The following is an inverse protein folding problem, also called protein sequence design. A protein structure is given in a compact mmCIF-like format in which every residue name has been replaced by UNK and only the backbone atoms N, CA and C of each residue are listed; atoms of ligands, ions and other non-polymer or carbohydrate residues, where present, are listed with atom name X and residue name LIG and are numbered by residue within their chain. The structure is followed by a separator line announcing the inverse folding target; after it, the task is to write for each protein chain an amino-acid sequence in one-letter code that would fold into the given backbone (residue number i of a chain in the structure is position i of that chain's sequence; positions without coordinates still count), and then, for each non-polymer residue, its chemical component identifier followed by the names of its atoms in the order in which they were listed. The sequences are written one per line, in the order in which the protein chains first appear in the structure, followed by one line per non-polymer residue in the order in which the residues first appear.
data_IF_414580871646
#
_entry.id   IF_414580871646
#
_cell.length_a   1.000
_cell.length_b   1.000
_cell.length_c   1.000
_cell.angle_alpha   90.00
_cell.angle_beta   90.00
_cell.angle_gamma   90.00
#
_symmetry.space_group_name_H-M   'P 1'
#
loop_
_entity.id
_entity.type
_entity.pdbx_description
1 polymer ?
#
# COMPACT_ATOMS: atom_id res chain seq x y z
N UNK A 1 -11.84 2.68 4.03
CA UNK A 1 -11.76 4.17 5.05
C UNK A 1 -10.85 3.48 6.43
N UNK A 2 -10.62 2.71 6.59
CA UNK A 2 -9.59 2.26 7.89
C UNK A 2 -8.05 2.74 8.13
N UNK A 3 -8.01 2.89 6.68
CA UNK A 3 -6.69 3.63 6.78
C UNK A 3 -6.72 5.12 7.25
N UNK A 4 -7.74 6.48 6.67
CA UNK A 4 -8.31 7.66 6.94
C UNK A 4 -8.39 7.71 8.17
N UNK A 5 -9.31 6.98 8.95
CA UNK A 5 -9.49 6.90 10.21
C UNK A 5 -8.58 6.87 11.16
N UNK A 6 -7.81 6.22 10.45
CA UNK A 6 -6.32 6.05 11.37
C UNK A 6 -5.44 7.33 11.22
N UNK A 7 -5.30 7.76 10.21
CA UNK A 7 -4.80 9.22 9.31
C UNK A 7 -5.44 10.59 10.56
N UNK A 8 -6.68 10.51 10.80
CA UNK A 8 -7.47 11.08 11.81
C UNK A 8 -8.16 11.54 10.38
N UNK A 9 -8.33 11.56 9.09
CA UNK A 9 -8.70 12.17 8.24
C UNK A 9 -9.88 11.89 6.91
N UNK A 10 -10.54 11.18 7.76
CA UNK A 10 -12.26 10.71 7.45
C UNK A 10 -12.51 11.31 6.43
N UNK A 11 -12.56 12.12 6.07
CA UNK A 11 -13.45 13.07 5.08
C UNK A 11 -12.69 13.33 3.70
N UNK A 12 -11.49 13.41 3.89
CA UNK A 12 -9.95 13.96 2.65
C UNK A 12 -10.13 12.53 1.63
N UNK A 13 -10.49 11.96 1.86
CA UNK A 13 -11.02 10.07 0.76
C UNK A 13 -11.55 10.53 0.00
N UNK A 14 -11.15 11.49 -1.17
CA UNK A 14 -11.69 11.78 -2.96
C UNK A 14 -11.93 10.63 -3.68
N UNK A 15 -10.99 9.83 -3.60
CA UNK A 15 -10.69 8.31 -4.25
C UNK A 15 -11.54 7.45 -4.42
N UNK A 16 -12.41 7.05 -5.61
CA UNK A 16 -13.39 6.41 -5.43
C UNK A 16 -12.68 5.24 -6.08
N UNK A 17 -13.28 3.63 -6.22
CA UNK A 17 -13.05 2.52 -5.87
C UNK A 17 -12.43 2.61 -7.60
N UNK A 18 -13.49 2.61 -8.38
CA UNK A 18 -13.18 3.49 -10.03
C UNK A 18 -11.71 3.80 -9.79
N UNK A 19 -10.94 4.79 -9.67
CA UNK A 19 -9.96 5.54 -9.59
C UNK A 19 -8.98 4.32 -9.45
N UNK A 20 -9.19 3.69 -8.42
CA UNK A 20 -8.13 2.97 -7.43
C UNK A 20 -7.90 1.66 -8.87
N UNK A 21 -9.13 0.94 -9.32
CA UNK A 21 -8.88 0.07 -10.50
C UNK A 21 -8.46 0.51 -11.51
N UNK A 22 -8.32 1.71 -12.07
CA UNK A 22 -8.00 2.61 -13.37
C UNK A 22 -5.86 2.78 -13.11
N UNK A 23 -5.85 3.20 -11.61
CA UNK A 23 -4.53 3.80 -11.39
C UNK A 23 -3.57 2.95 -10.92
N UNK A 24 -4.35 1.52 -9.96
CA UNK A 24 -3.22 0.30 -9.57
C UNK A 24 -3.67 -0.70 -10.75
N UNK A 25 -4.36 -1.08 -11.37
CA UNK A 25 -4.51 -2.36 -11.94
C UNK A 25 -4.51 -2.29 -13.31
N UNK A 26 -4.65 -1.04 -13.95
CA UNK A 26 -5.34 -0.66 -15.47
C UNK A 26 -4.00 -0.70 -16.14
N UNK A 27 -4.25 -0.23 -18.00
CA UNK A 27 -2.97 -0.91 -18.60
C UNK A 27 -1.77 0.51 -18.33
N UNK A 28 -0.75 0.31 -17.93
CA UNK A 28 0.45 1.46 -17.80
C UNK A 28 0.44 1.81 -16.41
N UNK A 29 -0.23 1.33 -15.45
CA UNK A 29 -0.18 2.07 -13.76
C UNK A 29 1.25 1.60 -13.29
N UNK A 30 1.67 3.13 -13.32
CA UNK A 30 3.38 2.73 -12.37
C UNK A 30 2.97 2.50 -10.78
N UNK A 31 1.82 2.36 -10.43
CA UNK A 31 1.87 2.40 -9.05
C UNK A 31 1.43 0.84 -8.75
N UNK A 32 1.89 0.13 -7.37
CA UNK A 32 1.48 -1.34 -7.48
C UNK A 32 0.77 -1.40 -5.69
N UNK A 33 -0.05 -2.65 -5.46
CA UNK A 33 -0.88 -2.61 -4.50
C UNK A 33 -0.50 -4.59 -3.97
N UNK A 34 -0.26 -4.59 -2.98
CA UNK A 34 -0.61 -5.83 -1.99
C UNK A 34 -1.13 -5.67 -1.00
N UNK A 35 -1.82 -7.12 -0.77
CA UNK A 35 -2.65 -7.44 0.28
C UNK A 35 -2.33 -8.68 1.24
N UNK A 36 -1.95 -8.42 2.02
CA UNK A 36 -1.96 -9.29 3.26
C UNK A 36 -2.46 -10.12 3.59
N UNK A 37 -2.89 -11.19 3.40
CA UNK A 37 -4.69 -12.36 3.84
C UNK A 37 -3.79 -12.90 4.58
N UNK A 38 -5.01 -13.48 5.45
CA UNK A 38 -4.75 -14.95 6.38
C UNK A 38 -6.17 -15.35 6.01
N UNK A 39 -6.29 -16.96 5.71
CA UNK A 39 -7.49 -17.47 6.03
C UNK A 39 -8.89 -16.72 5.16
N UNK A 40 -8.03 -16.09 3.66
CA UNK A 40 -8.99 -15.32 3.45
C UNK A 40 -9.33 -13.99 3.56
N UNK A 41 -8.67 -13.59 4.70
CA UNK A 41 -9.07 -12.43 5.30
C UNK A 41 -7.85 -11.37 4.83
N UNK A 42 -8.39 -10.15 4.12
CA UNK A 42 -7.29 -9.37 3.86
C UNK A 42 -6.99 -8.44 5.29
N UNK A 43 -5.88 -8.57 6.46
CA UNK A 43 -5.22 -8.06 7.28
C UNK A 43 -4.34 -6.84 6.63
N UNK A 44 -3.56 -6.22 6.20
CA UNK A 44 -3.34 -5.45 5.69
C UNK A 44 -3.04 -5.32 4.09
N UNK A 45 -2.40 -4.06 3.61
CA UNK A 45 -1.68 -3.93 2.67
C UNK A 45 -0.68 -2.82 2.69
N UNK A 46 -0.10 -2.66 1.24
CA UNK A 46 0.49 -1.66 0.77
C UNK A 46 0.85 -1.49 -0.10
N UNK A 47 1.10 0.05 -0.60
CA UNK A 47 0.47 1.09 -2.08
C UNK A 47 2.54 1.50 -2.28
N UNK A 48 2.84 1.51 -3.53
CA UNK A 48 4.44 1.65 -3.68
C UNK A 48 4.50 1.50 -5.01
N UNK A 49 5.44 2.56 -5.98
CA UNK A 49 5.77 2.31 -6.61
C UNK A 49 7.52 2.81 -6.72
N UNK A 50 7.71 2.98 -8.54
CA UNK A 50 9.57 2.76 -8.39
C UNK A 50 9.95 4.30 -8.76
N UNK A 51 10.95 4.84 -7.91
CA UNK A 51 11.44 6.11 -8.26
C UNK A 51 12.73 6.07 -8.69
N UNK A 52 13.39 6.82 -9.08
CA UNK A 52 15.19 7.20 -9.35
C UNK A 52 15.78 8.34 -8.86
N UNK A 53 17.13 8.03 -8.45
CA UNK A 53 17.78 8.48 -7.90
C UNK A 53 19.00 9.27 -8.94
N UNK A 54 18.95 10.44 -8.69
CA UNK A 54 19.56 11.03 -9.71
C UNK A 54 21.28 11.08 -9.14
N UNK A 55 21.51 10.97 -8.10
CA UNK A 55 22.91 11.09 -7.36
C UNK A 55 23.61 9.92 -6.95
N UNK A 56 22.87 8.60 -7.04
CA UNK A 56 22.86 7.21 -6.79
C UNK A 56 22.86 6.79 -8.10
N UNK A 57 22.37 7.06 -9.27
CA UNK A 57 22.10 6.76 -10.48
C UNK A 57 21.53 4.97 -10.37
N UNK A 58 20.43 4.80 -9.65
CA UNK A 58 19.57 4.17 -9.72
C UNK A 58 18.26 3.79 -8.98
N UNK A 59 17.24 2.74 -9.47
CA UNK A 59 16.36 2.63 -9.13
C UNK A 59 16.01 2.36 -7.74
N UNK A 60 14.87 3.46 -7.25
CA UNK A 60 14.48 3.05 -5.84
C UNK A 60 13.24 2.42 -5.81
N UNK A 61 12.85 2.26 -4.75
CA UNK A 61 11.48 1.74 -4.10
C UNK A 61 10.66 3.05 -2.84
N UNK A 62 9.74 3.92 -3.51
CA UNK A 62 8.82 4.49 -2.59
C UNK A 62 7.39 3.49 -1.91
N UNK A 63 7.63 3.42 -0.76
CA UNK A 63 6.65 3.14 0.05
C UNK A 63 5.48 4.04 0.10
N UNK A 64 4.42 4.47 -0.36
CA UNK A 64 3.23 5.23 -0.06
C UNK A 64 2.69 4.77 1.17
N UNK A 65 1.93 3.99 1.21
CA UNK A 65 0.96 3.35 2.05
C UNK A 65 1.60 2.07 2.68
N UNK A 66 1.56 1.96 4.34
CA UNK A 66 1.52 0.56 5.10
C UNK A 66 0.83 0.60 5.95
N UNK A 67 -0.33 -0.14 6.00
CA UNK A 67 -1.39 -0.18 6.46
C UNK A 67 -2.08 -1.48 6.94
N UNK A 68 -1.98 -2.12 8.43
CA UNK A 68 -2.42 -3.17 8.82
C UNK A 68 -3.84 -2.81 9.65
N UNK A 69 -4.55 -3.54 9.83
CA UNK A 69 -5.79 -3.81 10.17
C UNK A 69 -5.67 -3.29 12.23
N UNK A 70 -5.84 -3.10 12.72
CA UNK A 70 -5.32 -2.73 14.61
C UNK A 70 -5.54 -4.01 15.23
N UNK A 71 -6.18 -5.24 14.89
CA UNK A 71 -6.67 -6.31 15.47
C UNK A 71 -5.55 -7.25 14.76
N UNK A 72 -4.86 -6.92 13.92
CA UNK A 72 -3.50 -7.96 13.23
C UNK A 72 -2.35 -7.30 13.23
N UNK A 73 -2.41 -6.05 14.16
CA UNK A 73 -0.93 -6.14 14.48
C UNK A 73 -0.20 -6.01 15.65
N UNK A 74 0.97 -6.35 15.54
CA UNK A 74 1.71 -7.05 16.67
C UNK A 74 1.74 -8.47 16.15
N UNK A 75 0.88 -8.85 15.25
CA UNK A 75 1.36 -10.78 14.65
C UNK A 75 2.26 -10.62 13.24
N UNK A 76 3.19 -9.86 13.08
CA UNK A 76 3.96 -9.72 11.68
C UNK A 76 3.69 -9.71 10.51
N UNK A 77 2.10 -9.45 10.39
CA UNK A 77 1.84 -8.35 8.80
C UNK A 77 2.77 -7.96 8.10
N UNK A 78 2.63 -6.39 8.91
CA UNK A 78 3.10 -5.82 8.56
C UNK A 78 4.86 -5.97 7.99
N UNK A 79 5.44 -6.47 8.90
CA UNK A 79 7.01 -7.25 8.57
C UNK A 79 7.35 -7.99 7.43
N UNK A 80 5.82 -8.75 7.05
CA UNK A 80 5.81 -9.78 5.79
C UNK A 80 5.68 -8.94 4.63
N UNK A 81 4.56 -7.75 4.80
CA UNK A 81 4.55 -7.14 3.69
C UNK A 81 6.05 -6.39 3.39
N UNK A 82 6.61 -5.98 4.15
CA UNK A 82 8.05 -5.12 3.93
C UNK A 82 8.58 -6.16 3.53
N UNK A 83 9.06 -7.16 3.61
CA UNK A 83 9.71 -8.26 3.44
C UNK A 83 9.54 -8.88 2.17
N UNK A 84 8.12 -8.69 1.68
CA UNK A 84 8.24 -9.27 0.22
C UNK A 84 8.79 -8.18 -0.71
N UNK A 85 8.97 -6.69 -0.20
CA UNK A 85 8.97 -5.79 -1.29
C UNK A 85 10.71 -5.31 -1.07
N UNK A 86 11.66 -6.17 -0.30
CA UNK A 86 12.94 -6.13 -0.18
C UNK A 86 13.68 -7.42 -0.10
#
# INVERSE_FOLDING_TARGET
TALAVYEREPDAVKASPQDLRASLFGEGATAHALICEQDGQALGFAVYFFNYSTWLGRNGLYLEDLFVRPQARGQGAGLALLRHLA
#
